data_IF_431310697288
#
_entry.id   IF_431310697288
#
_cell.length_a   1.000
_cell.length_b   1.000
_cell.length_c   1.000
_cell.angle_alpha   90.00
_cell.angle_beta   90.00
_cell.angle_gamma   90.00
#
_symmetry.space_group_name_H-M   'P 1'
#
loop_
_entity.id
_entity.type
_entity.pdbx_description
1 polymer ?
#
# COMPACT_ATOMS: atom_id res chain seq x y z
N UNK A 1 -8.87 -9.43 -21.66
CA UNK A 1 -9.03 -9.53 -23.04
C UNK A 1 -9.28 -10.80 -23.29
N UNK A 2 -9.24 -11.30 -24.40
CA UNK A 2 -9.77 -12.76 -25.18
C UNK A 2 -8.85 -13.26 -25.70
N UNK A 3 -8.18 -14.54 -25.27
CA UNK A 3 -7.08 -15.28 -25.90
C UNK A 3 -7.04 -15.78 -27.11
N UNK A 4 -6.20 -15.64 -27.78
CA UNK A 4 -6.63 -16.43 -29.39
C UNK A 4 -4.96 -16.63 -29.98
N UNK A 5 -5.25 -17.57 -31.16
CA UNK A 5 -3.85 -17.74 -32.17
C UNK A 5 -2.78 -16.64 -32.40
N UNK A 6 -1.47 -16.82 -31.68
CA UNK A 6 -1.02 -15.77 -32.42
C UNK A 6 -0.41 -15.10 -33.57
N UNK A 7 -0.89 -15.96 -34.48
CA UNK A 7 -1.00 -15.80 -36.42
C UNK A 7 -2.08 -14.67 -36.41
N UNK A 8 -3.06 -14.89 -35.52
CA UNK A 8 -4.75 -14.43 -36.10
C UNK A 8 -4.27 -12.44 -35.13
N UNK A 9 -3.66 -12.61 -34.30
CA UNK A 9 -3.14 -11.43 -33.80
C UNK A 9 -2.24 -10.73 -34.41
N UNK A 10 -1.15 -11.34 -34.66
CA UNK A 10 -0.06 -10.63 -35.71
C UNK A 10 -0.46 -10.49 -37.06
N UNK A 11 -1.44 -11.12 -37.55
CA UNK A 11 -2.32 -10.54 -38.77
C UNK A 11 -3.13 -9.23 -38.69
N UNK A 12 -4.36 -9.37 -38.06
CA UNK A 12 -4.49 -8.51 -37.36
C UNK A 12 -4.32 -6.94 -36.70
N UNK A 13 -2.87 -6.95 -36.65
CA UNK A 13 -1.99 -6.00 -36.06
C UNK A 13 -0.93 -5.53 -37.69
N UNK A 14 -1.25 -6.28 -38.82
CA UNK A 14 -0.47 -6.27 -40.03
C UNK A 14 1.04 -6.55 -39.91
N UNK A 15 1.54 -7.23 -38.30
CA UNK A 15 2.60 -7.39 -38.12
C UNK A 15 3.19 -9.13 -39.03
N UNK A 16 4.07 -9.43 -39.64
CA UNK A 16 4.72 -10.67 -40.43
C UNK A 16 5.52 -11.07 -39.29
N UNK A 17 5.28 -12.25 -39.09
CA UNK A 17 6.00 -13.03 -38.73
C UNK A 17 7.53 -13.02 -38.25
N UNK A 18 8.13 -13.24 -37.46
CA UNK A 18 9.64 -13.15 -37.25
C UNK A 18 10.20 -13.93 -37.56
N UNK A 19 11.34 -14.70 -37.73
CA UNK A 19 12.11 -15.81 -37.93
C UNK A 19 13.41 -15.66 -37.44
N UNK A 20 13.92 -16.09 -35.99
CA UNK A 20 14.43 -16.13 -35.12
C UNK A 20 15.96 -16.09 -35.51
N UNK A 21 17.05 -15.45 -35.53
CA UNK A 21 18.55 -15.54 -35.90
C UNK A 21 19.19 -15.95 -35.16
N UNK A 22 20.56 -16.63 -35.25
CA UNK A 22 21.94 -16.98 -33.54
C UNK A 22 21.42 -15.93 -32.73
N UNK A 23 21.35 -16.84 -31.28
CA UNK A 23 21.06 -15.58 -30.23
C UNK A 23 19.84 -14.93 -29.87
N UNK A 24 19.30 -14.65 -30.72
CA UNK A 24 17.85 -13.64 -30.82
C UNK A 24 16.56 -14.69 -29.82
N UNK A 25 16.73 -15.69 -29.83
CA UNK A 25 15.94 -16.91 -28.96
C UNK A 25 16.13 -16.69 -27.54
N UNK A 26 17.66 -16.84 -27.34
CA UNK A 26 17.81 -16.77 -25.95
C UNK A 26 17.79 -14.99 -25.46
N UNK A 27 18.44 -14.15 -26.13
CA UNK A 27 18.33 -12.86 -26.42
C UNK A 27 16.77 -12.59 -25.52
N UNK A 28 15.54 -13.05 -26.44
CA UNK A 28 14.36 -13.19 -26.04
C UNK A 28 13.79 -13.59 -24.48
N UNK A 29 14.26 -14.60 -24.01
CA UNK A 29 13.38 -15.44 -22.90
C UNK A 29 14.50 -15.46 -21.75
N UNK A 30 16.21 -15.31 -22.11
CA UNK A 30 16.64 -15.06 -20.61
C UNK A 30 16.97 -13.89 -20.34
N UNK A 31 16.64 -13.34 -19.23
CA UNK A 31 16.59 -12.38 -18.51
C UNK A 31 15.66 -12.09 -16.89
N UNK A 32 15.78 -11.03 -16.41
CA UNK A 32 14.74 -10.81 -15.51
C UNK A 32 13.05 -9.93 -15.51
N UNK A 33 13.00 -9.31 -16.69
CA UNK A 33 11.84 -8.39 -17.56
C UNK A 33 10.68 -9.10 -16.63
N UNK A 34 10.59 -10.06 -16.55
CA UNK A 34 9.03 -10.74 -15.97
C UNK A 34 8.91 -10.45 -14.66
N UNK A 35 9.88 -10.75 -13.70
CA UNK A 35 10.13 -10.50 -12.37
C UNK A 35 9.87 -8.70 -12.64
N UNK A 36 10.68 -8.44 -12.76
CA UNK A 36 10.71 -6.73 -12.67
C UNK A 36 9.71 -5.81 -13.06
N UNK A 37 8.77 -6.34 -13.93
CA UNK A 37 8.04 -5.53 -14.74
C UNK A 37 6.49 -5.84 -13.48
N UNK A 38 6.67 -6.93 -12.82
CA UNK A 38 5.15 -7.47 -11.76
C UNK A 38 5.88 -6.74 -10.75
N UNK A 39 6.98 -7.01 -10.22
CA UNK A 39 7.37 -6.00 -9.09
C UNK A 39 6.99 -4.21 -9.27
N UNK A 40 7.68 -4.18 -10.51
CA UNK A 40 7.21 -2.79 -10.81
C UNK A 40 5.71 -2.21 -10.83
N UNK A 41 5.04 -2.95 -11.46
CA UNK A 41 3.78 -2.93 -11.71
C UNK A 41 3.01 -3.16 -9.84
N UNK A 42 3.49 -3.94 -8.97
CA UNK A 42 3.02 -3.42 -7.55
C UNK A 42 3.71 -2.15 -7.09
N UNK A 43 4.92 -1.60 -7.31
CA UNK A 43 4.94 -0.47 -6.91
C UNK A 43 4.35 0.66 -6.89
N UNK A 44 4.01 0.69 -8.17
CA UNK A 44 2.84 1.85 -8.70
C UNK A 44 1.51 2.03 -8.78
N UNK A 45 0.88 0.38 -8.74
CA UNK A 45 -0.36 0.53 -8.23
C UNK A 45 -0.61 0.49 -6.49
N UNK A 46 0.42 0.06 -6.06
CA UNK A 46 0.32 0.23 -4.53
C UNK A 46 0.70 2.08 -4.03
N UNK A 47 1.53 2.75 -4.68
CA UNK A 47 1.34 4.24 -4.42
C UNK A 47 -0.05 4.85 -3.97
N UNK A 48 -0.58 4.66 -4.90
CA UNK A 48 -1.89 5.64 -4.65
C UNK A 48 -3.02 4.85 -3.39
N UNK A 49 -2.67 3.85 -3.43
CA UNK A 49 -3.30 2.58 -1.87
C UNK A 49 -2.85 3.55 -0.49
N UNK A 50 -1.40 3.59 -0.69
CA UNK A 50 0.01 3.93 0.28
C UNK A 50 -0.78 5.61 0.45
N UNK A 51 -1.14 6.25 -0.23
CA UNK A 51 -1.72 7.90 -0.51
C UNK A 51 -2.81 7.37 0.70
N UNK A 52 -3.82 6.44 0.17
CA UNK A 52 -5.70 6.63 0.71
C UNK A 52 -4.89 6.17 2.35
N UNK A 53 -4.02 5.47 2.06
CA UNK A 53 -3.35 5.08 3.81
C UNK A 53 -2.99 6.26 4.90
N UNK A 54 -2.37 7.01 4.22
CA UNK A 54 -2.19 8.76 4.69
C UNK A 54 -3.34 9.35 5.14
N UNK A 55 -3.94 9.36 4.08
CA UNK A 55 -5.46 9.86 4.35
C UNK A 55 -6.29 10.00 4.79
N UNK A 56 -6.67 8.19 5.07
CA UNK A 56 -7.42 7.34 5.90
C UNK A 56 -7.01 7.65 7.76
N UNK A 57 -5.77 7.35 7.68
CA UNK A 57 -5.36 6.98 8.89
C UNK A 57 -5.35 8.15 9.81
N UNK A 58 -5.26 9.76 8.84
CA UNK A 58 -5.41 11.19 9.26
C UNK A 58 -6.79 11.28 9.86
N UNK A 59 -8.06 10.73 8.86
CA UNK A 59 -9.18 11.00 9.06
C UNK A 59 -9.50 9.79 10.49
N UNK A 60 -8.42 8.92 10.54
CA UNK A 60 -8.85 7.82 11.56
C UNK A 60 -8.61 8.72 13.44
N UNK A 61 -7.46 9.58 13.20
CA UNK A 61 -7.00 10.17 14.31
C UNK A 61 -7.93 11.22 14.85
N UNK A 62 -8.87 12.19 13.33
CA UNK A 62 -9.43 13.31 14.28
C UNK A 62 -11.09 12.00 14.22
N UNK A 63 -11.71 11.22 14.05
CA UNK A 63 -12.43 10.58 14.22
C UNK A 63 -12.47 10.09 15.56
N UNK A 64 -11.54 9.88 16.39
CA UNK A 64 -10.89 9.35 17.49
C UNK A 64 -11.01 10.42 18.52
N UNK A 65 -10.83 12.02 18.26
CA UNK A 65 -10.30 12.68 18.70
C UNK A 65 -8.77 12.93 19.18
N UNK A 66 -7.69 12.25 18.06
CA UNK A 66 -6.87 11.97 18.54
C UNK A 66 -5.39 12.76 18.65
N UNK A 67 -4.75 12.97 19.19
CA UNK A 67 -3.66 14.57 19.41
C UNK A 67 -2.81 14.06 18.43
N UNK A 68 -2.25 15.21 17.60
CA UNK A 68 -1.44 15.43 16.30
C UNK A 68 -0.18 15.39 17.12
N UNK A 69 0.22 15.67 18.45
CA UNK A 69 1.13 15.70 18.89
C UNK A 69 2.65 14.76 18.91
N UNK A 70 1.98 13.56 18.71
CA UNK A 70 2.73 12.78 17.77
C UNK A 70 3.71 12.81 16.48
N UNK A 71 3.45 13.74 15.96
CA UNK A 71 3.56 14.24 14.45
C UNK A 71 4.62 15.32 14.78
N UNK A 72 4.98 16.00 15.63
CA UNK A 72 5.63 17.06 16.11
C UNK A 72 7.12 16.66 15.42
N UNK A 73 7.32 17.75 14.39
CA UNK A 73 8.91 17.36 13.50
C UNK A 73 10.04 16.94 14.33
N UNK A 74 10.14 17.79 15.36
CA UNK A 74 11.53 17.55 16.95
C UNK A 74 11.03 16.14 16.83
N UNK A 75 10.59 15.41 17.08
CA UNK A 75 10.30 13.59 17.44
C UNK A 75 11.07 13.31 16.27
N UNK A 76 10.85 13.55 15.08
CA UNK A 76 10.68 12.84 14.13
C UNK A 76 12.47 13.05 13.61
N UNK A 77 13.10 14.39 13.50
CA UNK A 77 13.99 15.14 13.28
C UNK A 77 15.46 14.22 14.55
N UNK A 78 14.81 14.00 15.71
CA UNK A 78 15.95 13.47 16.44
C UNK A 78 15.92 12.10 16.46
N UNK A 79 14.81 11.49 15.49
CA UNK A 79 15.27 9.56 15.10
C UNK A 79 15.76 9.77 14.08
N UNK A 80 15.84 10.61 13.22
CA UNK A 80 16.72 10.85 11.59
C UNK A 80 16.23 9.54 10.72
N UNK A 81 14.77 8.66 10.70
CA UNK A 81 14.80 8.27 9.69
C UNK A 81 13.55 9.40 8.57
N UNK A 82 13.96 9.08 7.07
CA UNK A 82 13.51 9.80 6.04
C UNK A 82 12.03 9.58 6.03
N UNK A 83 11.54 8.58 6.34
CA UNK A 83 10.48 7.81 5.71
C UNK A 83 9.52 8.56 6.79
N UNK A 84 9.97 8.27 7.84
CA UNK A 84 9.47 9.02 9.31
C UNK A 84 9.29 10.48 9.39
N UNK A 85 10.30 10.98 8.65
CA UNK A 85 9.70 12.62 9.13
C UNK A 85 8.63 13.33 8.10
N UNK A 86 9.11 12.16 6.73
CA UNK A 86 7.96 12.82 5.45
C UNK A 86 6.22 12.18 6.53
N UNK A 87 6.50 11.13 6.21
CA UNK A 87 5.26 10.77 7.03
C UNK A 87 4.59 11.83 8.15
N UNK A 88 5.39 12.01 9.11
CA UNK A 88 5.05 12.95 9.68
C UNK A 88 4.21 14.64 9.50
N UNK A 89 5.35 14.64 8.62
CA UNK A 89 4.98 16.15 7.62
C UNK A 89 3.48 15.90 6.66
N UNK A 90 3.38 14.52 6.10
CA UNK A 90 1.90 13.93 6.12
C UNK A 90 0.69 14.41 6.83
N UNK A 91 0.88 13.62 7.51
CA UNK A 91 -0.24 13.84 9.06
C UNK A 91 0.17 15.22 9.26
N UNK A 92 0.66 15.78 9.47
CA UNK A 92 0.67 17.71 9.82
C UNK A 92 -0.32 18.30 9.02
N UNK A 93 -0.09 18.06 7.70
CA UNK A 93 -0.30 18.47 6.70
C UNK A 93 -2.23 18.52 7.02
N UNK A 94 -2.32 16.77 6.93
CA UNK A 94 -3.59 16.70 6.71
C UNK A 94 -4.53 16.75 7.86
N UNK A 95 -3.94 17.16 9.03
CA UNK A 95 -4.67 17.39 9.98
C UNK A 95 -4.84 19.03 10.89
N UNK A 96 -4.20 19.97 9.75
CA UNK A 96 -4.15 21.43 10.21
C UNK A 96 -5.57 21.99 9.58
N UNK A 97 -5.81 22.51 11.07
CA UNK A 97 -6.96 23.57 10.96
C UNK A 97 -8.65 22.72 10.94
N UNK A 98 -7.95 21.31 11.71
CA UNK A 98 -9.22 20.75 12.28
C UNK A 98 -9.77 21.09 13.37
N UNK A 99 -11.22 21.45 13.37
CA UNK A 99 -12.04 21.79 14.70
C UNK A 99 -12.00 21.05 15.67
N UNK A 100 -12.36 19.81 15.39
CA UNK A 100 -12.28 18.58 16.06
C UNK A 100 -11.15 17.92 16.64
N UNK A 101 -9.66 18.21 16.00
CA UNK A 101 -8.30 18.65 16.84
C UNK A 101 -8.79 19.73 17.90
N UNK A 102 -9.10 20.76 17.54
CA UNK A 102 -9.13 21.73 18.34
C UNK A 102 -9.92 21.61 20.06
N UNK A 103 -11.03 20.63 19.25
CA UNK A 103 -12.47 20.57 20.51
C UNK A 103 -12.07 20.14 22.03
N UNK A 104 -10.51 18.83 21.74
CA UNK A 104 -10.27 18.72 22.80
C UNK A 104 -8.42 18.56 22.67
N UNK A 105 -8.32 20.21 22.86
CA UNK A 105 -7.32 20.36 23.54
C UNK A 105 -7.13 20.26 24.84
N UNK A 106 -7.70 20.82 25.23
CA UNK A 106 -7.91 21.19 26.63
C UNK A 106 -9.21 20.57 27.56
N UNK A 107 -8.93 19.95 28.40
CA UNK A 107 -9.62 18.85 29.28
C UNK A 107 -9.70 17.45 28.87
N UNK A 108 -8.91 17.34 27.64
CA UNK A 108 -8.98 15.77 27.49
C UNK A 108 -8.49 14.80 28.63
N UNK A 109 -8.58 13.67 28.93
CA UNK A 109 -8.48 12.97 30.06
C UNK A 109 -6.95 12.00 29.65
N UNK A 110 -7.57 11.65 28.50
CA UNK A 110 -6.29 10.70 27.85
C UNK A 110 -4.60 11.15 27.92
N UNK A 111 -4.01 10.38 28.50
CA UNK A 111 -2.64 10.56 28.39
C UNK A 111 -2.06 10.19 27.35
N UNK A 112 -1.95 9.52 26.83
CA UNK A 112 -1.73 8.78 25.51
C UNK A 112 -2.47 7.94 24.55
N UNK A 113 -2.55 8.42 23.34
CA UNK A 113 -3.43 7.74 22.08
C UNK A 113 -2.44 6.44 22.31
N UNK A 114 -3.61 5.28 21.77
CA UNK A 114 -3.03 4.10 21.14
C UNK A 114 -2.00 4.38 20.25
N UNK A 115 -0.68 3.26 20.23
CA UNK A 115 0.22 3.39 19.11
C UNK A 115 -0.54 2.90 17.49
N UNK A 116 -1.66 2.43 17.44
CA UNK A 116 -2.05 2.69 15.83
C UNK A 116 -2.55 4.09 15.17
N UNK A 117 -2.16 4.93 16.16
CA UNK A 117 -2.44 6.26 15.89
C UNK A 117 -1.17 7.12 16.23
N UNK A 118 -0.53 7.04 17.32
CA UNK A 118 0.68 7.81 17.61
C UNK A 118 1.83 7.21 16.61
N UNK A 119 2.01 6.01 16.61
CA UNK A 119 3.10 5.18 16.03
C UNK A 119 3.24 5.57 14.25
N UNK A 120 2.16 6.07 14.12
CA UNK A 120 1.78 6.34 12.46
C UNK A 120 2.82 6.76 11.64
N UNK A 121 3.95 7.31 11.95
CA UNK A 121 4.56 7.99 11.32
C UNK A 121 6.11 6.99 11.55
N UNK A 122 6.28 6.11 12.30
CA UNK A 122 7.45 5.05 12.40
C UNK A 122 7.08 4.04 11.77
N UNK A 123 5.68 3.50 11.86
CA UNK A 123 5.50 2.56 10.82
C UNK A 123 5.50 2.04 9.74
N UNK A 124 4.51 3.47 9.38
CA UNK A 124 4.40 3.66 7.94
C UNK A 124 5.43 4.90 7.00
N UNK A 125 6.45 5.07 7.61
CA UNK A 125 7.76 6.05 7.58
C UNK A 125 8.62 4.69 6.95
N UNK A 126 8.65 3.49 8.12
CA UNK A 126 9.51 2.34 7.94
C UNK A 126 9.36 1.67 6.63
N UNK A 127 8.15 1.63 6.43
CA UNK A 127 7.33 1.16 5.10
C UNK A 127 7.56 1.92 3.93
N UNK A 128 7.75 3.42 3.87
CA UNK A 128 8.09 4.17 3.02
C UNK A 128 10.04 4.01 2.62
N UNK A 129 10.29 4.09 3.79
CA UNK A 129 11.95 4.09 3.43
C UNK A 129 12.09 2.58 2.94
N UNK A 130 10.96 1.52 2.79
CA UNK A 130 11.49 -0.12 2.59
C UNK A 130 11.36 0.08 1.12
N UNK A 131 10.09 0.62 0.64
CA UNK A 131 9.73 0.39 -0.89
C UNK A 131 10.42 1.71 -1.44
N UNK A 132 11.10 2.76 -0.69
CA UNK A 132 12.00 3.75 -1.86
C UNK A 132 13.12 3.02 -2.31
N UNK A 133 13.51 1.95 -1.49
CA UNK A 133 14.80 1.18 -1.41
C UNK A 133 14.58 0.05 -2.58
N UNK A 134 13.74 -0.29 -2.97
CA UNK A 134 13.06 -1.26 -3.37
C UNK A 134 12.63 -0.74 -4.87
N UNK A 135 12.53 0.26 -4.92
CA UNK A 135 12.54 1.43 -6.35
C UNK A 135 13.22 1.54 -7.07
N UNK A 136 14.60 1.80 -6.14
CA UNK A 136 15.94 2.01 -6.08
C UNK A 136 16.39 0.99 -6.88
N UNK A 137 15.84 -0.21 -6.76
CA UNK A 137 16.45 -1.67 -7.33
C UNK A 137 15.98 -1.82 -8.58
N UNK A 138 14.96 -2.28 -8.57
CA UNK A 138 13.78 -1.86 -9.42
C UNK A 138 13.91 -1.23 -10.49
N UNK A 139 14.58 0.55 -10.85
CA UNK A 139 14.91 1.35 -11.61
C UNK A 139 16.10 0.86 -12.25
N UNK A 140 16.92 0.09 -11.57
CA UNK A 140 18.59 0.10 -12.07
C UNK A 140 17.98 -1.33 -12.74
N UNK A 141 17.38 -2.79 -12.41
CA UNK A 141 16.97 -3.55 -13.32
C UNK A 141 16.68 -3.30 -14.46
N UNK A 142 15.31 -2.55 -14.46
CA UNK A 142 14.72 -2.09 -15.48
C UNK A 142 15.46 -1.43 -17.10
N UNK A 143 16.74 -1.02 -16.20
CA UNK A 143 17.63 -0.42 -17.57
C UNK A 143 18.85 -1.62 -17.47
N UNK A 144 18.63 -2.99 -16.74
CA UNK A 144 19.78 -3.51 -17.22
C UNK A 144 20.09 -4.04 -18.15
N UNK A 145 20.82 -4.92 -18.86
CA UNK A 145 21.47 -5.82 -19.26
C UNK A 145 21.44 -7.57 -18.66
N UNK A 146 20.30 -8.17 -18.96
CA UNK A 146 20.07 -9.01 -17.89
C UNK A 146 19.92 -10.56 -18.87
N UNK A 147 20.54 -10.43 -20.51
CA UNK A 147 20.44 -11.51 -20.90
C UNK A 147 21.73 -12.19 -20.91
N UNK A 148 22.47 -13.34 -21.55
CA UNK A 148 23.52 -14.06 -21.51
C UNK A 148 23.58 -14.94 -22.86
N UNK A 149 24.58 -15.17 -23.34
CA UNK A 149 25.97 -14.39 -23.22
C UNK A 149 25.78 -13.37 -23.52
N UNK A 150 26.74 -12.49 -23.01
CA UNK A 150 26.70 -10.85 -23.43
C UNK A 150 27.91 -10.97 -24.33
N UNK A 151 27.49 -9.83 -25.77
CA UNK A 151 28.17 -9.41 -26.82
C UNK A 151 28.51 -8.02 -26.48
N UNK A 152 30.36 -7.99 -26.43
CA UNK A 152 30.80 -6.76 -26.11
C UNK A 152 31.42 -6.52 -27.64
N UNK A 153 31.02 -5.11 -28.39
CA UNK A 153 31.29 -5.24 -30.08
C UNK A 153 32.69 -4.42 -30.21
N UNK A 154 32.66 -3.62 -29.27
CA UNK A 154 34.05 -3.36 -29.00
C UNK A 154 35.30 -4.18 -29.64
N UNK A 155 35.66 -4.92 -28.73
CA UNK A 155 36.66 -6.09 -29.12
C UNK A 155 36.02 -7.57 -29.96
N UNK A 156 34.89 -7.54 -29.66
CA UNK A 156 34.13 -8.45 -30.39
C UNK A 156 33.98 -9.94 -29.74
N UNK A 157 34.02 -9.92 -27.72
CA UNK A 157 34.31 -10.42 -27.34
C UNK A 157 32.95 -11.12 -27.04
N UNK A 158 32.79 -12.33 -26.92
CA UNK A 158 31.32 -13.27 -26.05
C UNK A 158 31.62 -13.65 -24.80
N UNK A 159 31.29 -12.79 -23.72
CA UNK A 159 31.26 -13.27 -22.17
C UNK A 159 30.02 -13.90 -21.67
N UNK A 160 30.27 -15.23 -21.06
CA UNK A 160 29.14 -15.89 -20.26
C UNK A 160 29.27 -15.46 -18.80
N UNK A 161 28.07 -14.96 -18.29
CA UNK A 161 28.41 -14.61 -17.29
C UNK A 161 27.08 -15.19 -16.22
N UNK A 162 26.46 -14.12 -15.58
CA UNK A 162 24.97 -14.90 -14.81
C UNK A 162 23.73 -13.29 -14.87
N UNK A 163 23.69 -11.84 -15.26
CA UNK A 163 23.05 -11.00 -14.89
C UNK A 163 21.47 -11.28 -15.26
N UNK A 164 20.97 -12.81 -15.82
CA UNK A 164 20.08 -13.22 -15.67
C UNK A 164 19.02 -13.52 -14.22
N UNK A 165 20.13 -13.59 -13.36
CA UNK A 165 19.96 -14.17 -11.85
C UNK A 165 18.73 -12.94 -11.22
N UNK A 166 17.96 -12.74 -10.71
CA UNK A 166 16.97 -11.86 -10.92
C UNK A 166 17.41 -11.92 -9.15
N UNK A 167 18.02 -12.34 -8.14
CA UNK A 167 18.50 -11.75 -6.66
C UNK A 167 18.03 -10.64 -6.29
N UNK A 168 18.54 -9.33 -7.04
CA UNK A 168 17.88 -8.19 -6.59
C UNK A 168 16.61 -7.89 -6.45
N UNK A 169 15.72 -8.34 -7.49
CA UNK A 169 14.28 -7.74 -7.64
C UNK A 169 13.16 -9.17 -6.54
N UNK A 170 14.20 -10.23 -6.33
CA UNK A 170 13.47 -11.18 -5.36
C UNK A 170 13.39 -10.86 -3.81
N UNK A 171 14.71 -9.83 -3.68
CA UNK A 171 14.72 -9.40 -2.15
C UNK A 171 14.20 -8.36 -1.98
N UNK A 172 13.82 -7.61 -3.31
CA UNK A 172 13.50 -6.21 -2.90
C UNK A 172 11.48 -6.59 -3.26
N UNK A 173 11.13 -7.32 -3.87
CA UNK A 173 9.49 -8.23 -4.16
C UNK A 173 8.87 -7.81 -2.58
N UNK A 174 10.11 -8.78 -2.24
CA UNK A 174 9.85 -9.85 -0.54
C UNK A 174 9.87 -8.43 0.78
N UNK A 175 10.90 -7.40 0.49
CA UNK A 175 10.91 -6.60 1.05
C UNK A 175 9.68 -5.53 1.28
N UNK A 176 9.28 -5.17 0.02
CA UNK A 176 7.65 -4.58 -0.53
C UNK A 176 6.49 -5.66 0.58
N UNK A 177 6.92 -6.60 0.17
CA UNK A 177 5.39 -7.66 0.45
C UNK A 177 5.04 -7.12 2.08
N UNK A 178 6.38 -7.37 2.66
CA UNK A 178 6.88 -7.25 4.76
C UNK A 178 5.69 -6.11 4.48
N UNK A 179 6.62 -4.79 3.94
CA UNK A 179 6.07 -3.45 4.05
C UNK A 179 4.53 -3.05 3.60
N UNK A 180 4.32 -3.65 2.66
CA UNK A 180 2.67 -3.73 2.17
C UNK A 180 2.13 -4.25 2.87
N UNK A 181 2.34 -5.39 3.92
CA UNK A 181 1.66 -6.00 4.80
C UNK A 181 1.21 -5.67 6.29
N UNK A 182 2.41 -4.63 6.22
CA UNK A 182 2.12 -3.80 8.11
C UNK A 182 1.89 -2.13 7.63
N UNK A 183 1.37 -1.90 6.65
CA UNK A 183 0.06 -0.54 5.83
C UNK A 183 -1.25 -1.37 6.23
N UNK A 184 -1.35 -2.05 5.92
CA UNK A 184 -2.47 -3.06 5.93
C UNK A 184 -2.66 -3.43 7.85
N UNK A 185 -1.63 -4.02 8.52
CA UNK A 185 -1.99 -4.60 9.90
C UNK A 185 -2.18 -3.46 11.16
N UNK A 186 -1.13 -1.95 10.40
CA UNK A 186 -1.50 -1.08 11.22
C UNK A 186 -3.00 -0.24 11.21
N UNK A 187 -3.43 -0.14 9.50
CA UNK A 187 -4.73 -0.10 9.39
C UNK A 187 -5.81 -0.53 10.14
N UNK A 188 -5.57 -1.94 10.20
CA UNK A 188 -6.82 -3.03 10.94
C UNK A 188 -6.86 -3.25 12.28
N UNK A 189 -5.53 -2.21 13.05
CA UNK A 189 -5.72 -1.86 14.69
C UNK A 189 -6.28 -0.88 14.66
N UNK A 190 -6.42 0.21 13.34
CA UNK A 190 -6.94 1.66 13.98
C UNK A 190 -8.59 0.94 13.60
N UNK A 191 -9.00 -0.16 12.54
CA UNK A 191 -10.67 -0.15 12.67
C UNK A 191 -10.94 -0.44 14.52
N UNK A 192 -9.46 -1.56 14.56
CA UNK A 192 -10.18 -2.25 15.80
C UNK A 192 -10.37 -1.67 17.45
N UNK A 193 -9.69 -0.28 16.94
CA UNK A 193 -9.56 0.87 18.11
C UNK A 193 -11.17 1.65 17.54
N UNK A 194 -11.01 2.15 17.02
CA UNK A 194 -12.44 2.46 16.65
C UNK A 194 -13.75 1.76 16.94
N UNK A 195 -13.94 0.87 16.95
CA UNK A 195 -15.12 -0.17 17.30
C UNK A 195 -14.95 -0.33 18.39
N UNK A 196 -13.97 -0.48 19.52
CA UNK A 196 -13.76 -0.21 20.66
C UNK A 196 -14.31 0.82 21.23
N UNK A 197 -15.16 1.45 21.84
CA UNK A 197 -15.97 2.24 22.88
C UNK A 197 -14.81 2.58 23.89
N UNK A 198 -14.13 1.86 24.75
CA UNK A 198 -13.34 2.23 25.85
C UNK A 198 -12.24 2.52 25.55
N UNK A 199 -11.63 2.62 24.04
CA UNK A 199 -10.61 3.47 23.59
C UNK A 199 -10.89 4.71 22.48
N UNK A 200 -12.14 4.80 21.73
CA UNK A 200 -12.38 5.43 20.57
C UNK A 200 -13.24 6.85 21.23
N UNK A 201 -13.95 5.95 22.17
CA UNK A 201 -15.01 7.56 23.07
C UNK A 201 -16.05 7.63 21.87
N UNK A 202 -15.94 6.44 21.07
CA UNK A 202 -17.36 6.12 20.25
C UNK A 202 -18.43 5.19 20.67
N UNK A 203 -19.56 5.23 19.82
CA UNK A 203 -20.34 4.31 20.18
C UNK A 203 -19.71 3.13 20.36
N UNK A 204 -20.25 1.67 20.76
CA UNK A 204 -19.47 0.76 20.34
C UNK A 204 -20.25 0.28 19.02
N UNK A 205 -18.93 -0.61 18.69
CA UNK A 205 -19.11 -0.70 16.67
C UNK A 205 -19.72 0.01 15.77
N UNK A 206 -19.45 1.53 16.36
CA UNK A 206 -19.95 2.75 15.65
C UNK A 206 -21.60 2.67 15.39
N UNK A 207 -22.17 2.05 16.01
CA UNK A 207 -23.32 2.09 16.00
C UNK A 207 -23.85 3.00 17.36
N UNK A 208 -25.30 3.93 16.83
CA UNK A 208 -26.04 4.73 17.93
C UNK A 208 -26.88 3.49 18.79
N UNK A 209 -27.80 2.63 18.36
CA UNK A 209 -28.14 1.66 18.99
C UNK A 209 -27.61 0.15 19.42
N UNK A 210 -26.13 0.01 20.16
CA UNK A 210 -25.71 -0.78 19.63
C UNK A 210 -26.22 -1.94 20.45
N UNK A 211 -25.89 -3.58 20.09
CA UNK A 211 -26.90 -4.27 20.88
C UNK A 211 -28.36 -4.80 20.25
N UNK A 212 -28.82 -3.55 19.94
CA UNK A 212 -29.61 -4.07 18.30
C UNK A 212 -29.16 -4.30 17.35
N UNK A 213 -28.23 -3.19 16.97
CA UNK A 213 -27.79 -3.00 15.67
C UNK A 213 -25.96 -3.41 16.20
N UNK A 214 -25.41 -3.86 15.07
CA UNK A 214 -23.92 -4.61 15.10
C UNK A 214 -22.82 -3.99 14.62
N UNK A 215 -23.53 -2.93 13.70
CA UNK A 215 -22.54 -1.50 13.62
C UNK A 215 -21.46 -2.10 12.37
N UNK A 216 -20.27 -1.62 13.07
CA UNK A 216 -18.83 -2.42 12.14
C UNK A 216 -18.29 -3.70 12.56
N UNK A 217 -19.06 -4.23 13.43
CA UNK A 217 -19.02 -5.45 14.08
C UNK A 217 -17.91 -6.70 13.14
N UNK A 218 -18.66 -7.03 12.24
CA UNK A 218 -18.26 -8.10 10.89
C UNK A 218 -17.03 -7.34 9.96
N UNK A 219 -17.06 -6.28 9.82
CA UNK A 219 -16.41 -5.48 8.52
C UNK A 219 -15.14 -5.51 9.28
N UNK A 220 -14.94 -5.55 10.72
CA UNK A 220 -13.46 -5.22 11.36
C UNK A 220 -12.73 -7.08 11.11
N UNK A 221 -13.92 -7.60 11.41
CA UNK A 221 -13.77 -9.55 11.45
C UNK A 221 -12.83 -9.72 9.78
N UNK A 222 -13.42 -9.05 8.82
CA UNK A 222 -12.68 -9.13 7.60
C UNK A 222 -11.81 -8.80 7.23
N UNK A 223 -11.47 -7.17 8.03
CA UNK A 223 -10.30 -6.45 7.84
C UNK A 223 -9.38 -7.33 8.41
N UNK A 224 -9.62 -8.09 9.91
CA UNK A 224 -8.58 -8.81 10.59
C UNK A 224 -8.16 -10.05 9.58
N UNK A 225 -9.10 -10.88 9.03
CA UNK A 225 -8.80 -12.03 8.28
C UNK A 225 -7.76 -11.44 7.28
N UNK A 226 -7.78 -11.01 6.39
CA UNK A 226 -7.32 -10.50 5.56
C UNK A 226 -5.79 -9.64 5.91
N UNK A 227 -5.95 -9.02 7.23
CA UNK A 227 -4.36 -8.48 7.68
C UNK A 227 -3.92 -9.60 8.09
N UNK A 228 -4.61 -10.72 8.46
CA UNK A 228 -3.61 -12.29 8.96
C UNK A 228 -3.44 -12.95 7.54
N UNK A 229 -4.28 -13.18 7.01
CA UNK A 229 -3.53 -13.90 5.60
C UNK A 229 -2.26 -13.23 4.95
N UNK A 230 -1.95 -11.94 4.80
CA UNK A 230 -0.87 -11.18 4.62
C UNK A 230 0.60 -11.63 5.00
N UNK A 231 0.55 -12.05 6.36
CA UNK A 231 1.41 -13.05 7.19
C UNK A 231 2.10 -13.98 6.84
N UNK A 232 1.11 -14.68 5.45
CA UNK A 232 1.75 -15.98 5.09
C UNK A 232 2.04 -15.40 3.89
N UNK A 233 1.68 -14.45 3.20
CA UNK A 233 1.93 -14.03 1.83
C UNK A 233 3.07 -13.45 2.36
N UNK A 234 3.22 -12.76 3.14
CA UNK A 234 4.58 -11.77 3.36
C UNK A 234 5.98 -12.73 3.45
N UNK A 235 5.79 -14.17 3.69
CA UNK A 235 7.15 -14.66 3.89
C UNK A 235 8.07 -14.94 2.86
N UNK A 236 8.95 -15.15 3.21
CA UNK A 236 10.18 -14.58 2.06
C UNK A 236 10.43 -15.86 0.74
N UNK A 237 10.20 -15.52 -0.40
CA UNK A 237 10.38 -16.43 -1.47
C UNK A 237 11.81 -16.63 -2.00
N UNK A 238 12.37 -15.44 -1.83
CA UNK A 238 14.08 -14.90 -2.38
C UNK A 238 15.35 -16.44 -1.33
N UNK A 239 14.74 -16.92 -0.47
CA UNK A 239 15.10 -17.83 0.44
C UNK A 239 15.16 -19.39 0.05
N UNK A 240 14.37 -19.42 -0.90
CA UNK A 240 14.08 -20.68 -1.55
C UNK A 240 14.89 -20.96 -2.90
N UNK A 241 15.07 -22.04 -2.84
CA UNK A 241 15.56 -22.14 -4.10
C UNK A 241 16.07 -23.92 -4.19
N UNK A 242 15.77 -24.65 -5.77
CA UNK A 242 15.18 -25.97 -5.89
C UNK A 242 16.67 -26.06 -7.30
N UNK A 243 17.27 -26.78 -7.35
CA UNK A 243 18.11 -27.35 -8.68
C UNK A 243 17.32 -27.85 -9.40
N UNK A 244 17.47 -26.90 -10.67
CA UNK A 244 16.86 -27.84 -12.08
C UNK A 244 17.96 -27.91 -12.80
N UNK A 245 17.52 -28.47 -14.28
CA UNK A 245 18.42 -28.38 -15.48
C UNK A 245 19.35 -29.42 -15.08
N UNK A 246 19.55 -30.61 -14.38
CA UNK A 246 20.29 -31.31 -13.80
C UNK A 246 21.72 -30.60 -13.00
N UNK A 247 21.41 -29.99 -12.32
CA UNK A 247 22.29 -28.89 -11.26
C UNK A 247 23.05 -28.21 -12.31
N UNK A 248 22.85 -27.88 -13.32
CA UNK A 248 23.37 -26.50 -13.84
C UNK A 248 22.92 -25.59 -13.14
N UNK A 249 21.20 -25.17 -12.77
CA UNK A 249 20.60 -24.28 -12.28
C UNK A 249 20.72 -24.47 -10.84
N UNK A 250 21.72 -24.81 -10.38
CA UNK A 250 22.13 -25.03 -8.96
C UNK A 250 21.69 -24.28 -7.63
N UNK A 251 21.61 -23.05 -8.51
CA UNK A 251 20.95 -21.76 -7.63
C UNK A 251 20.25 -20.70 -8.12
N UNK A 252 18.86 -20.43 -7.55
CA UNK A 252 17.96 -19.65 -8.24
C UNK A 252 17.06 -18.23 -7.45
N UNK A 253 16.68 -17.62 -7.91
CA UNK A 253 16.09 -16.19 -7.04
C UNK A 253 14.35 -16.25 -6.64
N UNK A 254 13.70 -17.02 -7.28
CA UNK A 254 12.28 -17.26 -7.12
C UNK A 254 11.72 -16.04 -7.44
N UNK A 255 12.02 -15.09 -8.09
CA UNK A 255 11.71 -13.72 -8.64
C UNK A 255 10.51 -13.03 -8.68
N UNK A 256 10.24 -14.16 -9.61
CA UNK A 256 8.94 -14.25 -10.17
C UNK A 256 7.38 -14.23 -9.92
N UNK A 257 7.55 -15.48 -8.69
CA UNK A 257 7.08 -15.66 -7.43
C UNK A 257 6.70 -14.35 -6.47
N UNK A 258 8.11 -13.56 -6.14
CA UNK A 258 8.28 -13.08 -4.95
C UNK A 258 7.97 -11.55 -5.37
N UNK A 259 7.50 -11.53 -6.55
CA UNK A 259 6.95 -9.95 -7.44
C UNK A 259 5.35 -10.08 -7.59
N UNK A 260 4.97 -11.60 -7.76
CA UNK A 260 3.60 -11.87 -8.35
C UNK A 260 2.79 -12.16 -7.00
N UNK A 261 2.86 -12.28 -5.72
CA UNK A 261 2.48 -12.40 -4.51
C UNK A 261 2.21 -10.80 -4.02
N UNK A 262 2.67 -9.76 -4.65
CA UNK A 262 2.55 -8.64 -3.93
C UNK A 262 1.09 -8.06 -4.38
N UNK A 263 0.68 -8.35 -5.79
CA UNK A 263 -1.01 -7.90 -6.14
C UNK A 263 -2.23 -8.77 -5.19
N UNK A 264 -1.96 -9.82 -4.46
CA UNK A 264 -2.69 -10.10 -3.63
C UNK A 264 -2.68 -9.14 -2.20
N UNK A 265 -1.45 -9.11 -2.10
CA UNK A 265 -1.32 -8.34 -0.72
C UNK A 265 -1.96 -7.10 -0.42
N UNK A 266 -1.95 -6.18 -1.67
CA UNK A 266 -2.29 -4.89 -2.28
C UNK A 266 -3.45 -5.14 -2.47
N UNK A 267 -4.28 -5.92 -2.86
CA UNK A 267 -5.86 -6.21 -2.97
C UNK A 267 -6.54 -6.22 -1.32
N UNK A 268 -5.86 -7.32 -0.70
CA UNK A 268 -6.10 -7.35 0.78
C UNK A 268 -5.93 -5.81 1.38
N UNK A 269 -4.48 -4.87 1.49
CA UNK A 269 -5.24 -3.89 1.84
C UNK A 269 -5.59 -2.52 1.48
N UNK A 270 -6.18 -2.99 0.33
CA UNK A 270 -7.23 -1.83 -0.35
C UNK A 270 -8.44 -2.07 0.23
N UNK A 271 -8.93 -3.69 0.77
CA UNK A 271 -10.08 -3.62 1.51
C UNK A 271 -10.23 -3.49 2.75
N UNK A 272 -8.98 -3.36 3.89
CA UNK A 272 -8.34 -3.29 4.75
C UNK A 272 -8.95 -1.54 4.84
N UNK A 273 -8.33 -0.70 3.81
CA UNK A 273 -8.34 0.56 3.63
C UNK A 273 -9.90 1.43 3.55
N UNK A 274 -10.42 0.48 2.96
CA UNK A 274 -12.09 0.11 2.48
C UNK A 274 -12.56 0.78 3.74
N UNK A 275 -12.27 -0.23 4.30
CA UNK A 275 -13.18 -0.65 5.86
C UNK A 275 -12.70 0.51 6.91
N UNK A 276 -11.37 1.00 7.08
CA UNK A 276 -11.39 1.73 7.95
C UNK A 276 -11.74 3.61 7.58
N UNK A 277 -11.83 3.41 6.19
CA UNK A 277 -12.20 4.63 5.57
C UNK A 277 -13.64 4.96 5.82
N UNK A 278 -14.59 4.00 5.63
CA UNK A 278 -16.09 3.53 6.18
C UNK A 278 -16.55 3.76 7.85
N UNK A 279 -15.50 3.49 8.50
CA UNK A 279 -15.37 3.12 9.61
C UNK A 279 -15.22 4.62 10.50
N UNK A 280 -14.08 5.22 9.68
CA UNK A 280 -14.19 6.33 10.37
C UNK A 280 -14.50 7.77 9.67
N UNK A 281 -15.26 7.61 8.66
CA UNK A 281 -15.84 8.45 7.95
C UNK A 281 -17.37 8.28 8.99
N UNK A 282 -17.84 6.76 9.26
CA UNK A 282 -18.82 6.69 10.45
C UNK A 282 -18.31 7.61 11.68
N UNK A 283 -16.49 7.62 12.20
CA UNK A 283 -16.75 8.24 13.57
C UNK A 283 -16.51 9.69 13.43
N UNK A 284 -16.58 10.27 12.44
CA UNK A 284 -16.81 11.69 11.94
C UNK A 284 -18.20 12.32 12.06
N UNK A 285 -19.05 11.54 11.70
CA UNK A 285 -20.33 11.66 11.47
C UNK A 285 -21.32 11.98 13.23
N UNK A 286 -20.35 10.67 14.22
CA UNK A 286 -21.51 11.07 15.52
C UNK A 286 -20.36 12.99 16.22
N UNK A 287 -19.49 13.28 15.59
CA UNK A 287 -18.86 13.99 16.06
C UNK A 287 -19.33 15.08 15.70
N UNK A 288 -20.43 15.72 14.46
CA UNK A 288 -21.09 16.58 14.37
C UNK A 288 -21.79 17.28 15.13
N UNK A 289 -21.84 18.67 15.41
CA UNK A 289 -21.65 19.42 14.32
C UNK A 289 -20.26 19.70 13.54
N UNK A 290 -18.90 19.23 14.71
CA UNK A 290 -17.49 19.74 14.58
C UNK A 290 -17.19 19.12 13.31
N UNK A 291 -16.43 19.91 12.36
CA UNK A 291 -15.59 19.76 10.96
C UNK A 291 -14.45 19.51 11.67
N UNK A 292 -13.66 18.07 10.14
CA UNK A 292 -12.47 18.52 10.06
C UNK A 292 -11.48 19.31 9.49
N UNK A 293 -10.58 19.17 9.64
CA UNK A 293 -9.82 19.65 8.19
C UNK A 293 -10.20 19.80 6.65
N UNK A 294 -10.13 20.83 6.19
CA UNK A 294 -10.42 21.07 4.85
C UNK A 294 -9.96 19.75 4.18
N UNK A 295 -8.73 19.15 3.86
CA UNK A 295 -8.75 17.60 3.03
C UNK A 295 -9.24 16.80 3.97
N UNK A 296 -9.69 16.41 5.01
CA UNK A 296 -10.03 15.36 5.59
C UNK A 296 -11.84 15.29 5.62
N UNK A 297 -12.20 16.68 5.74
CA UNK A 297 -13.52 16.90 5.19
C UNK A 297 -13.81 16.25 3.33
N UNK A 298 -13.13 16.70 2.55
CA UNK A 298 -12.87 16.08 1.54
C UNK A 298 -12.98 14.46 0.93
N UNK A 299 -12.37 14.30 1.69
CA UNK A 299 -11.90 12.88 1.81
C UNK A 299 -13.54 12.10 2.15
N UNK A 300 -13.88 12.50 3.34
CA UNK A 300 -15.07 12.33 4.18
C UNK A 300 -16.19 12.40 2.81
N UNK A 301 -16.44 13.65 2.36
CA UNK A 301 -17.34 13.75 1.12
C UNK A 301 -17.19 12.93 0.59
N UNK A 302 -15.96 12.75 -0.70
CA UNK A 302 -15.75 11.53 -1.42
C UNK A 302 -16.36 10.34 -1.14
N UNK A 303 -16.10 9.75 0.11
CA UNK A 303 -16.78 8.56 0.44
C UNK A 303 -18.15 8.50 0.28
N UNK A 304 -18.54 9.72 0.89
CA UNK A 304 -19.89 9.68 1.32
C UNK A 304 -21.06 9.93 -0.24
N UNK A 305 -20.70 10.57 -1.09
CA UNK A 305 -21.03 10.39 -2.47
C UNK A 305 -21.57 8.91 -2.86
N UNK A 306 -20.59 8.21 -2.50
CA UNK A 306 -21.07 6.46 -2.59
C UNK A 306 -21.52 5.73 -2.14
N UNK A 307 -21.29 6.06 -0.72
CA UNK A 307 -21.57 5.01 0.46
C UNK A 307 -22.11 5.98 1.70
N UNK A 308 -23.56 5.87 1.81
CA UNK A 308 -23.95 6.42 3.34
C UNK A 308 -23.78 6.35 4.04
N UNK A 309 -24.14 7.47 4.95
CA UNK A 309 -23.87 6.57 6.75
C UNK A 309 -24.52 5.44 7.01
N UNK A 310 -24.75 4.67 8.43
CA UNK A 310 -24.88 4.07 8.76
C UNK A 310 -25.76 4.18 10.00
N UNK A 311 -26.39 4.74 10.62
CA UNK A 311 -27.87 4.33 11.38
C UNK A 311 -27.96 3.31 12.24
N UNK A 312 -28.56 2.66 11.16
CA UNK A 312 -29.13 1.45 11.55
C UNK A 312 -28.25 0.86 10.45
N UNK A 313 -28.22 -1.17 10.82
CA UNK A 313 -27.63 -2.18 10.32
C UNK A 313 -28.20 -2.40 8.54
N UNK A 314 -27.48 -2.22 8.43
CA UNK A 314 -27.26 -2.98 6.65
C UNK A 314 -26.28 -3.82 5.53
N UNK A 315 -26.67 -4.42 5.30
CA UNK A 315 -25.75 -5.46 3.98
C UNK A 315 -25.07 -4.67 3.68
N UNK A 316 -23.30 -4.88 4.02
CA UNK A 316 -22.20 -3.65 4.37
C UNK A 316 -21.33 -3.99 3.28
N UNK A 317 -21.08 -5.56 2.36
CA UNK A 317 -20.26 -6.19 1.68
C UNK A 317 -20.53 -4.70 0.07
N UNK A 318 -21.60 -4.29 -0.24
CA UNK A 318 -21.63 -3.50 -1.23
C UNK A 318 -20.95 -2.01 -0.97
N UNK A 319 -20.84 -1.73 -0.10
CA UNK A 319 -19.64 -0.41 0.82
C UNK A 319 -18.49 -0.92 0.63
N UNK A 320 -18.05 -2.03 1.26
CA UNK A 320 -17.01 -2.68 1.23
C UNK A 320 -15.82 -2.17 -0.13
N UNK A 321 -16.91 -2.95 -0.95
CA UNK A 321 -16.41 -2.81 -2.17
C UNK A 321 -16.51 -1.66 -2.82
N UNK A 322 -17.21 -0.97 -2.79
CA UNK A 322 -17.37 0.69 -3.70
C UNK A 322 -15.88 1.25 -3.02
N UNK A 323 -15.96 1.12 -1.44
CA UNK A 323 -15.05 1.75 -0.87
C UNK A 323 -13.31 1.50 -1.12
N UNK A 324 -13.46 -0.06 -1.37
CA UNK A 324 -12.54 -0.84 -1.99
C UNK A 324 -11.94 -0.29 -3.18
N UNK A 325 -12.93 -0.02 -4.44
CA UNK A 325 -12.40 0.21 -5.55
C UNK A 325 -12.33 2.02 -5.46
N UNK A 326 -12.75 2.67 -4.53
CA UNK A 326 -11.78 4.32 -4.56
C UNK A 326 -10.89 4.47 -4.23
N UNK A 327 -10.45 3.35 -2.93
CA UNK A 327 -8.94 3.21 -2.09
C UNK A 327 -8.12 3.18 -3.94
N UNK A 328 -8.50 1.43 -4.13
CA UNK A 328 -7.31 0.84 -5.33
C UNK A 328 -7.41 1.89 -6.81
N UNK A 329 -8.44 2.84 -7.03
CA UNK A 329 -8.00 3.50 -8.30
C UNK A 329 -7.68 5.12 -7.43
N UNK A 330 -7.51 5.64 -6.57
CA UNK A 330 -6.64 6.35 -5.87
C UNK A 330 -7.60 7.55 -6.23
N UNK A 331 -8.67 7.42 -5.85
CA UNK A 331 -9.92 8.45 -5.78
C UNK A 331 -8.95 9.64 -4.36
N UNK A 332 -8.46 9.56 -3.34
CA UNK A 332 -8.02 10.22 -2.06
C UNK A 332 -6.63 10.66 -3.06
N UNK A 333 -6.07 9.89 -3.90
CA UNK A 333 -4.70 10.67 -4.53
C UNK A 333 -4.95 12.77 -4.75
N UNK A 334 -6.20 13.02 -4.90
CA UNK A 334 -6.06 14.25 -5.51
C UNK A 334 -5.87 15.07 -3.79
N UNK A 335 -6.77 14.86 -2.84
CA UNK A 335 -6.58 15.16 -1.68
C UNK A 335 -5.16 15.39 -1.36
N UNK A 336 -4.49 14.23 -1.49
CA UNK A 336 -3.13 14.24 -0.60
C UNK A 336 -2.23 14.91 -1.44
N UNK A 337 -1.86 15.01 -2.64
CA UNK A 337 -0.84 15.62 -3.76
C UNK A 337 -1.45 17.03 -4.10
N UNK A 338 -3.06 17.22 -3.56
CA UNK A 338 -2.96 19.24 -3.56
C UNK A 338 -2.39 19.46 -2.55
N UNK A 339 -1.81 18.79 -1.18
CA UNK A 339 -1.17 19.84 -0.28
C UNK A 339 -0.29 20.48 -0.53
N UNK A 340 0.41 21.50 -0.18
CA UNK A 340 1.00 22.52 -0.67
C UNK A 340 2.65 22.21 -0.05
N UNK A 341 3.74 21.87 -0.80
CA UNK A 341 4.94 21.92 -0.44
C UNK A 341 5.38 20.64 0.65
N UNK A 342 4.73 19.42 0.01
CA UNK A 342 4.89 18.26 0.55
C UNK A 342 6.01 17.26 -0.28
N UNK A 343 6.52 16.19 0.25
CA UNK A 343 7.76 15.72 -0.22
C UNK A 343 6.84 14.77 -1.47
N UNK A 344 7.12 14.29 -2.38
CA UNK A 344 6.41 13.03 -3.18
C UNK A 344 6.87 11.72 -2.76
N UNK A 345 6.10 10.89 -2.56
CA UNK A 345 6.00 9.37 -2.57
C UNK A 345 7.60 9.17 -2.64
N UNK A 346 7.16 9.13 -3.42
CA UNK A 346 8.58 8.72 -4.60
C UNK A 346 9.66 9.57 -5.20
N UNK A 347 10.73 9.55 -4.78
CA UNK A 347 12.09 10.32 -4.93
C UNK A 347 13.11 8.69 -5.31
N UNK A 348 13.20 8.93 -6.52
CA UNK A 348 14.65 7.74 -6.66
C UNK A 348 15.77 8.91 -6.04
N UNK A 349 16.36 7.86 -4.57
CA UNK A 349 17.72 8.35 -4.03
C UNK A 349 18.60 8.99 -4.88
#
# INVERSE_FOLDING_TARGET
GVVMPASEALAAAGITPVVLAAKEGLALINGTQGATALALHALITFEPVLESALVIGALTVDATRGSDGPFDPRIHELRGQLGQIDVARYYRALLAGSEIRQSHVEGDDRVQDPYCLRCQPQVVGACLDQLRHAALILVREANAVTDNPLVFAEDGVLVSGGNFHAEPVALAADAMAVAIAEVGAIAERRIAMLIDAGVSQLPPFLSADAGLNSGFMIAHVTAASLASENKSLAHPASVDSLPTSANQEDHVSMATFAARRLQPVISNVSVILGIEWLASAQGIEFLRPLRSSAALEQAHALLRAECAAMPTDRYLAPDIEKATALVSRGALSSVFRNLDGLPTLWKPA
#
